data_IF_667646019947
#
_entry.id   IF_667646019947
#
_cell.length_a   1.000
_cell.length_b   1.000
_cell.length_c   1.000
_cell.angle_alpha   90.00
_cell.angle_beta   90.00
_cell.angle_gamma   90.00
#
_symmetry.space_group_name_H-M   'P 1'
#
loop_
_entity.id
_entity.type
_entity.pdbx_description
1 polymer ?
#
# COMPACT_ATOMS: atom_id res chain seq x y z
N UNK A 1 -28.43 17.66 1.85
CA UNK A 1 -27.54 16.88 2.16
C UNK A 1 -25.99 17.66 1.93
N UNK A 2 -25.54 17.85 3.47
CA UNK A 2 -23.96 18.66 3.10
C UNK A 2 -22.77 17.55 2.43
N UNK A 3 -22.64 17.43 1.41
CA UNK A 3 -21.43 16.12 0.86
C UNK A 3 -20.31 16.62 1.83
N UNK A 4 -19.86 15.61 2.46
CA UNK A 4 -19.00 15.84 3.54
C UNK A 4 -17.66 15.16 3.09
N UNK A 5 -16.85 16.02 2.62
CA UNK A 5 -15.65 15.69 2.40
C UNK A 5 -14.82 14.91 3.51
N UNK A 6 -14.11 13.69 2.81
CA UNK A 6 -13.64 12.84 4.18
C UNK A 6 -12.12 12.61 3.36
N UNK A 7 -11.40 13.71 4.13
CA UNK A 7 -9.97 13.56 3.56
C UNK A 7 -9.08 12.76 3.27
N UNK A 8 -9.44 11.76 4.29
CA UNK A 8 -8.53 10.45 4.16
C UNK A 8 -9.44 9.77 3.13
N UNK A 9 -10.84 9.53 2.95
CA UNK A 9 -11.16 8.52 1.89
C UNK A 9 -9.88 8.69 0.35
N UNK A 10 -9.97 6.95 0.11
CA UNK A 10 -8.78 6.38 -0.89
C UNK A 10 -9.80 7.97 -2.45
N UNK A 11 -8.79 8.62 -3.72
CA UNK A 11 -9.11 8.93 -4.68
C UNK A 11 -9.52 7.79 -5.52
N UNK A 12 -10.43 8.47 -6.39
CA UNK A 12 -10.61 7.58 -7.53
C UNK A 12 -9.46 6.70 -8.53
N UNK A 13 -8.68 7.23 -8.37
CA UNK A 13 -7.86 7.01 -9.45
C UNK A 13 -7.04 5.83 -8.45
N UNK A 14 -6.64 6.03 -6.83
CA UNK A 14 -6.29 4.90 -5.89
C UNK A 14 -7.31 3.79 -6.09
N UNK A 15 -8.35 4.19 -6.17
CA UNK A 15 -9.18 2.56 -5.71
C UNK A 15 -9.18 2.64 -6.91
N UNK A 16 -9.17 2.41 -8.22
CA UNK A 16 -9.29 2.53 -9.54
C UNK A 16 -7.67 1.24 -9.77
N UNK A 17 -6.64 1.84 -9.47
CA UNK A 17 -4.86 1.35 -9.43
C UNK A 17 -5.00 -0.24 -8.01
N UNK A 18 -5.72 0.45 -7.52
CA UNK A 18 -5.45 -1.13 -5.78
C UNK A 18 -6.81 -1.89 -6.39
N UNK A 19 -7.88 -2.10 -7.03
CA UNK A 19 -9.24 -2.31 -7.39
C UNK A 19 -8.98 -3.25 -8.82
N UNK A 20 -7.94 -3.06 -9.57
CA UNK A 20 -7.76 -2.91 -11.12
C UNK A 20 -7.89 -4.56 -11.33
N UNK A 21 -7.08 -5.52 -10.74
CA UNK A 21 -7.46 -6.95 -10.72
C UNK A 21 -7.03 -7.53 -9.24
N UNK A 22 -7.46 -8.50 -8.59
CA UNK A 22 -7.96 -9.64 -7.83
C UNK A 22 -6.66 -9.30 -6.87
N UNK A 23 -6.95 -9.49 -5.26
CA UNK A 23 -6.12 -8.84 -4.25
C UNK A 23 -4.87 -10.07 -3.93
N UNK A 24 -4.72 -10.85 -4.77
CA UNK A 24 -4.70 -12.13 -4.40
C UNK A 24 -2.73 -11.97 -5.31
N UNK A 25 -2.87 -10.96 -6.48
CA UNK A 25 -1.49 -10.61 -7.35
C UNK A 25 -1.24 -9.32 -6.76
N UNK A 26 0.60 -9.40 -7.19
CA UNK A 26 1.31 -8.46 -6.76
C UNK A 26 0.92 -7.17 -7.14
N UNK A 27 1.55 -5.98 -6.67
CA UNK A 27 1.40 -4.51 -7.44
C UNK A 27 2.95 -4.24 -8.01
N UNK A 28 3.20 -3.69 -8.62
CA UNK A 28 4.41 -3.21 -9.79
C UNK A 28 5.43 -2.23 -8.48
N UNK A 29 6.28 -2.74 -7.96
CA UNK A 29 7.42 -2.16 -7.59
C UNK A 29 7.85 -1.06 -8.28
N UNK A 30 7.95 0.44 -7.55
CA UNK A 30 8.14 1.72 -8.20
C UNK A 30 9.65 1.88 -7.77
N UNK A 31 10.38 2.25 -9.03
CA UNK A 31 11.88 2.12 -8.63
C UNK A 31 12.20 3.56 -8.53
N UNK A 32 13.48 4.09 -8.26
CA UNK A 32 13.92 5.65 -7.61
C UNK A 32 14.71 5.35 -9.35
N UNK A 33 14.92 4.15 -9.90
CA UNK A 33 15.66 5.17 -11.30
C UNK A 33 15.06 5.29 -12.13
N UNK A 34 13.38 4.74 -11.94
CA UNK A 34 12.50 5.42 -12.47
C UNK A 34 12.12 6.81 -12.53
N UNK A 35 12.26 7.54 -13.63
CA UNK A 35 11.63 8.78 -13.36
C UNK A 35 10.20 8.90 -12.92
N UNK A 36 9.43 8.52 -13.77
CA UNK A 36 7.68 8.59 -13.48
C UNK A 36 6.99 8.36 -12.08
N UNK A 37 8.14 7.30 -11.86
CA UNK A 37 8.45 6.20 -10.36
C UNK A 37 8.41 7.45 -9.10
N UNK A 38 10.10 7.92 -9.74
CA UNK A 38 10.72 8.76 -8.53
C UNK A 38 10.04 10.14 -8.21
N UNK A 39 9.30 10.78 -8.81
CA UNK A 39 8.07 11.57 -8.81
C UNK A 39 7.16 11.22 -7.77
N UNK A 40 6.39 9.78 -8.18
CA UNK A 40 5.47 9.64 -7.37
C UNK A 40 6.16 9.14 -5.56
N UNK A 41 7.27 8.55 -5.82
CA UNK A 41 7.91 8.08 -4.13
C UNK A 41 8.39 9.08 -3.66
N UNK A 42 8.56 10.37 -3.92
CA UNK A 42 8.77 11.80 -3.12
C UNK A 42 7.56 12.36 -2.85
N UNK A 43 6.54 12.29 -2.81
CA UNK A 43 5.81 13.28 -2.93
C UNK A 43 5.12 12.33 -1.08
N UNK A 44 4.32 13.22 -1.04
CA UNK A 44 4.27 13.22 1.06
C UNK A 44 2.97 12.47 1.15
N UNK A 45 3.00 11.33 1.52
CA UNK A 45 1.88 10.60 2.04
C UNK A 45 1.42 11.07 3.09
N UNK A 46 -0.38 10.85 2.81
CA UNK A 46 -1.42 10.86 4.03
C UNK A 46 -1.88 9.96 4.71
N UNK A 47 -2.14 10.22 6.00
CA UNK A 47 -2.81 8.97 6.88
C UNK A 47 -4.39 8.11 5.96
N UNK A 48 -4.67 7.66 6.37
CA UNK A 48 -6.00 6.07 6.14
C UNK A 48 -5.95 6.06 7.29
N UNK A 49 -7.66 6.17 7.33
CA UNK A 49 -8.23 5.59 8.67
C UNK A 49 -8.55 3.78 8.89
N UNK A 50 -7.93 3.58 9.78
CA UNK A 50 -7.49 2.18 10.09
C UNK A 50 -8.84 1.47 10.04
N UNK A 51 -9.27 0.51 9.02
CA UNK A 51 -11.08 -0.25 9.12
C UNK A 51 -11.04 -1.23 8.56
N UNK A 52 -11.10 -2.44 9.28
CA UNK A 52 -11.33 -4.02 9.04
C UNK A 52 -12.01 -4.51 7.88
N UNK A 53 -13.69 -3.16 7.59
CA UNK A 53 -14.59 -3.31 6.87
C UNK A 53 -14.31 -2.73 5.60
N UNK A 54 -13.24 -1.88 5.54
CA UNK A 54 -12.88 -1.20 4.26
C UNK A 54 -12.17 -1.92 3.49
N UNK A 55 -13.34 -2.32 2.59
CA UNK A 55 -12.47 -3.79 1.45
C UNK A 55 -11.13 -3.25 0.07
N UNK A 56 -11.47 -1.72 0.48
CA UNK A 56 -10.14 -0.57 -0.55
C UNK A 56 -8.65 -1.01 0.46
N UNK A 57 -8.86 -0.81 1.62
CA UNK A 57 -8.02 -0.86 2.87
C UNK A 57 -7.21 -2.24 2.50
N UNK A 58 -8.36 -3.34 3.03
CA UNK A 58 -8.14 -4.39 3.30
C UNK A 58 -7.16 -4.92 1.15
N UNK A 59 -7.56 -5.23 -0.02
CA UNK A 59 -6.90 -4.93 -0.64
C UNK A 59 -5.81 -4.77 -1.43
N UNK A 60 -6.00 -3.26 -0.77
CA UNK A 60 -4.08 -2.12 -1.10
C UNK A 60 -3.23 -3.71 0.07
N UNK A 61 -3.55 -4.03 1.15
CA UNK A 61 -2.72 -4.80 2.25
C UNK A 61 -2.52 -5.78 1.91
N UNK A 62 -3.52 -6.45 1.04
CA UNK A 62 -2.96 -7.87 0.50
C UNK A 62 -2.41 -7.70 -0.57
N UNK A 63 -2.62 -6.79 -1.23
CA UNK A 63 -1.69 -7.14 -3.07
C UNK A 63 -0.22 -5.96 -2.05
N UNK A 64 -0.28 -5.59 -1.52
CA UNK A 64 1.35 -5.25 -0.71
C UNK A 64 1.74 -6.51 -0.24
N UNK A 65 1.26 -7.37 0.94
CA UNK A 65 1.64 -8.68 1.36
C UNK A 65 1.76 -9.52 -0.13
N UNK A 66 1.75 -9.09 -1.19
CA UNK A 66 1.96 -10.19 -2.33
C UNK A 66 3.28 -9.79 -2.91
N UNK A 67 3.35 -8.43 -3.13
CA UNK A 67 4.37 -7.56 -3.80
C UNK A 67 5.62 -7.68 -3.07
N UNK A 68 5.88 -7.75 -1.27
CA UNK A 68 6.60 -8.18 -0.42
C UNK A 68 7.08 -9.21 -0.41
N UNK A 69 5.80 -10.71 -0.96
CA UNK A 69 6.27 -12.23 -0.98
C UNK A 69 6.96 -12.11 -2.44
N UNK A 70 6.31 -11.65 -3.60
CA UNK A 70 7.39 -11.69 -5.00
C UNK A 70 8.30 -11.19 -4.44
N UNK A 71 8.77 -10.20 -4.22
CA UNK A 71 10.36 -9.57 -3.72
C UNK A 71 11.00 -10.59 -3.22
N UNK A 72 12.71 -10.14 -4.08
CA UNK A 72 13.85 -11.29 -3.62
C UNK A 72 14.12 -10.94 -2.15
N UNK A 73 13.59 -11.51 -1.17
CA UNK A 73 14.30 -11.43 0.37
C UNK A 73 13.48 -9.61 0.74
N UNK A 74 12.46 -9.18 0.39
CA UNK A 74 12.36 -7.41 0.99
C UNK A 74 11.33 -8.27 2.28
N UNK A 75 11.90 -7.28 3.53
CA UNK A 75 11.33 -7.03 4.64
C UNK A 75 10.85 -6.42 5.37
N UNK A 76 10.34 -5.34 3.80
CA UNK A 76 9.02 -4.75 4.11
C UNK A 76 8.90 -3.92 2.93
N UNK A 77 7.56 -3.11 2.73
CA UNK A 77 7.22 -2.67 1.46
C UNK A 77 6.35 -1.41 2.51
N UNK A 78 6.90 -0.25 1.74
CA UNK A 78 5.84 1.04 2.30
C UNK A 78 4.81 1.44 0.87
N UNK A 79 3.50 1.62 0.95
CA UNK A 79 2.64 1.87 0.10
C UNK A 79 2.62 2.80 -1.26
N UNK A 80 3.51 3.90 -1.18
CA UNK A 80 4.35 4.54 -2.11
C UNK A 80 4.89 3.86 -3.13
N UNK A 81 6.04 2.77 -2.66
CA UNK A 81 6.61 1.84 -3.35
C UNK A 81 5.43 1.28 -4.58
N UNK A 82 4.53 1.13 -4.37
CA UNK A 82 3.61 0.91 -5.12
C UNK A 82 2.47 1.25 -5.72
N UNK A 83 2.81 2.86 -5.44
CA UNK A 83 2.20 4.28 -6.32
C UNK A 83 0.84 4.55 -5.54
N UNK A 84 0.97 4.25 -4.07
CA UNK A 84 -0.33 4.61 -3.61
C UNK A 84 0.10 5.62 -2.02
N UNK A 85 0.17 7.09 -2.08
CA UNK A 85 1.37 7.94 -1.44
C UNK A 85 0.01 7.97 -0.19
N UNK A 86 -0.25 6.83 1.18
CA UNK A 86 -0.80 7.16 1.87
C UNK A 86 0.02 6.05 3.23
N UNK A 87 0.37 6.84 4.42
CA UNK A 87 0.89 6.30 5.84
C UNK A 87 0.57 4.68 6.24
N UNK A 88 1.52 4.05 5.13
CA UNK A 88 1.39 2.34 5.08
C UNK A 88 2.52 2.01 5.07
N UNK A 89 3.13 1.03 5.88
CA UNK A 89 3.83 0.17 5.87
C UNK A 89 3.84 -1.39 6.22
N UNK A 90 3.85 -2.17 5.45
CA UNK A 90 4.14 -3.74 6.07
C UNK A 90 5.98 -4.01 6.26
N UNK A 91 5.78 -4.85 7.50
CA UNK A 91 6.93 -5.18 8.11
C UNK A 91 7.05 -6.58 8.30
N UNK A 92 8.25 -7.78 7.63
CA UNK A 92 8.43 -8.47 8.55
C UNK A 92 9.30 -8.66 9.38
N UNK A 93 8.99 -9.27 10.93
CA UNK A 93 9.41 -9.10 11.86
C UNK A 93 10.29 -10.64 11.58
N UNK A 94 11.15 -10.16 11.65
CA UNK A 94 13.04 -11.29 11.26
C UNK A 94 13.01 -11.66 12.93
N UNK A 95 12.94 -10.82 13.88
CA UNK A 95 12.90 -10.96 15.04
C UNK A 95 12.12 -11.67 16.04
N UNK A 96 11.01 -12.19 15.51
CA UNK A 96 9.86 -13.50 15.72
C UNK A 96 9.34 -14.46 15.12
N UNK A 97 9.44 -15.63 16.18
CA UNK A 97 8.96 -16.85 16.05
C UNK A 97 7.93 -16.70 14.28
N UNK A 98 8.18 -17.41 13.49
CA UNK A 98 7.02 -17.51 12.11
C UNK A 98 7.45 -16.49 11.58
N UNK A 99 8.38 -15.67 11.83
CA UNK A 99 8.72 -14.32 10.58
C UNK A 99 7.64 -13.64 10.48
N UNK A 100 5.95 -13.08 11.03
CA UNK A 100 5.34 -12.41 10.66
C UNK A 100 5.47 -11.37 9.69
N UNK A 101 4.13 -10.86 9.08
CA UNK A 101 4.22 -9.38 8.41
C UNK A 101 2.87 -8.78 9.11
N UNK A 102 4.06 -7.43 9.91
CA UNK A 102 2.93 -6.90 10.43
C UNK A 102 2.71 -5.21 9.56
N UNK A 103 1.19 -5.06 9.72
CA UNK A 103 0.92 -3.65 9.14
C UNK A 103 0.61 -2.52 9.70
N UNK A 104 1.26 -1.07 9.43
CA UNK A 104 0.83 -0.15 10.63
C UNK A 104 0.85 1.06 9.64
N UNK A 105 -0.27 1.87 10.11
CA UNK A 105 -1.19 2.48 9.58
C UNK A 105 -1.56 3.77 10.35
#
# INVERSE_FOLDING_TARGET
LALSFDPLAFTGMEIDSIMFVPDSLPMRIYLITNYSDSLVLRKTSIDVRPDSTNTILVSLINRMRKSLAASSGGVGIAAPQVGINRNIILVKRLDKVGKPVEVYL
#
